data_IF_272225124119
#
_entry.id   IF_272225124119
#
_cell.length_a   1.000
_cell.length_b   1.000
_cell.length_c   1.000
_cell.angle_alpha   90.00
_cell.angle_beta   90.00
_cell.angle_gamma   90.00
#
_symmetry.space_group_name_H-M   'P 1'
#
loop_
_entity.id
_entity.type
_entity.pdbx_description
1 polymer ?
#
# COMPACT_ATOMS: atom_id res chain seq x y z
N UNK A 1 -13.76 -0.88 -10.83
CA UNK A 1 -12.33 -0.51 -11.26
C UNK A 1 -11.20 -0.72 -10.29
N UNK A 2 -9.46 -0.99 -9.87
CA UNK A 2 -8.98 -1.25 -9.48
C UNK A 2 -9.17 -0.45 -7.94
N UNK A 3 -9.08 0.85 -8.25
CA UNK A 3 -9.08 1.90 -7.42
C UNK A 3 -10.33 1.60 -6.07
N UNK A 4 -11.69 1.36 -7.00
CA UNK A 4 -12.44 0.67 -6.08
C UNK A 4 -12.65 0.03 -5.34
N UNK A 5 -11.81 -1.30 -5.34
CA UNK A 5 -11.34 -2.70 -5.30
C UNK A 5 -10.20 -3.16 -4.09
N UNK A 6 -9.34 -1.27 -4.32
CA UNK A 6 -8.61 -1.52 -3.07
C UNK A 6 -9.23 -0.53 -1.86
N UNK A 7 -10.42 0.26 -2.37
CA UNK A 7 -11.04 1.43 -1.46
C UNK A 7 -12.05 -0.02 -0.49
N UNK A 8 -12.75 -1.10 -1.11
CA UNK A 8 -12.98 -2.51 -0.46
C UNK A 8 -12.45 -2.65 0.06
N UNK A 9 -11.23 -3.01 -0.01
CA UNK A 9 -10.16 -3.82 0.22
C UNK A 9 -9.71 -3.16 2.14
N UNK A 10 -9.35 -1.69 1.59
CA UNK A 10 -9.14 -1.42 2.80
C UNK A 10 -10.21 -1.19 4.09
N UNK A 11 -11.02 -1.55 3.66
CA UNK A 11 -12.38 -1.34 4.66
C UNK A 11 -12.43 -2.57 5.22
N UNK A 12 -12.35 -3.54 4.51
CA UNK A 12 -12.79 -4.98 5.13
C UNK A 12 -11.00 -5.93 5.33
N UNK A 13 -9.88 -5.07 5.54
CA UNK A 13 -8.88 -5.89 5.58
C UNK A 13 -8.44 -6.28 6.47
N UNK A 14 -8.93 -5.56 7.91
CA UNK A 14 -8.75 -6.50 8.83
C UNK A 14 -9.58 -7.99 8.88
N UNK A 15 -10.53 -8.16 8.22
CA UNK A 15 -11.42 -9.75 8.08
C UNK A 15 -10.66 -10.48 7.43
N UNK A 16 -9.58 -10.00 6.44
CA UNK A 16 -9.36 -11.26 5.56
C UNK A 16 -8.11 -11.87 5.93
N UNK A 17 -7.97 -13.04 5.82
CA UNK A 17 -6.65 -13.76 6.07
C UNK A 17 -5.62 -13.35 5.21
N UNK A 18 -5.92 -12.54 3.98
CA UNK A 18 -4.83 -12.33 3.19
C UNK A 18 -5.42 -11.37 2.11
N UNK A 19 -5.35 -10.35 1.33
CA UNK A 19 -5.43 -9.63 0.53
C UNK A 19 -4.40 -9.13 -0.77
N UNK A 20 -4.66 -8.84 -2.17
CA UNK A 20 -3.60 -8.46 -2.93
C UNK A 20 -3.35 -7.22 -1.97
N UNK A 21 -2.39 -7.38 -3.10
CA UNK A 21 -1.42 -5.34 -2.41
C UNK A 21 -2.43 -4.82 -4.11
N UNK A 22 -2.01 -3.50 -3.89
CA UNK A 22 -2.20 -2.32 -5.11
C UNK A 22 -1.22 -1.27 -5.36
N UNK A 23 -0.65 -1.29 -6.87
CA UNK A 23 0.52 -0.32 -7.23
C UNK A 23 -0.67 0.24 -7.96
N UNK A 24 -0.59 1.97 -7.33
CA UNK A 24 -0.94 3.23 -7.87
C UNK A 24 0.35 3.49 -9.09
N UNK A 25 -0.22 3.32 -10.41
CA UNK A 25 0.71 4.01 -11.77
C UNK A 25 0.77 4.97 -12.39
N UNK A 26 1.43 5.78 -12.94
CA UNK A 26 1.13 7.10 -13.65
C UNK A 26 1.97 7.17 -14.40
N UNK A 27 1.86 7.85 -15.86
CA UNK A 27 3.05 7.99 -16.65
C UNK A 27 3.97 8.99 -16.14
N UNK A 28 3.28 10.27 -15.90
CA UNK A 28 3.48 11.78 -15.40
C UNK A 28 3.83 12.22 -14.39
N UNK A 29 4.74 12.94 -13.70
CA UNK A 29 5.14 13.23 -12.71
C UNK A 29 3.30 14.20 -12.36
N UNK A 30 2.64 14.12 -10.93
CA UNK A 30 2.00 15.43 -10.65
C UNK A 30 0.34 14.77 -10.72
N UNK A 31 0.45 13.32 -10.90
CA UNK A 31 -0.68 12.59 -11.47
C UNK A 31 -1.76 12.68 -10.48
N UNK A 32 -1.01 12.58 -9.33
CA UNK A 32 -2.11 12.22 -8.09
C UNK A 32 -1.93 11.08 -7.57
N UNK A 33 -1.04 10.55 -7.86
CA UNK A 33 -0.13 8.69 -7.58
C UNK A 33 -0.86 8.76 -5.51
N UNK A 34 -0.03 9.70 -5.27
CA UNK A 34 0.34 9.71 -3.68
C UNK A 34 -1.00 10.19 -3.27
N UNK A 35 -1.97 11.32 -3.65
CA UNK A 35 -2.95 11.50 -3.30
C UNK A 35 -4.05 10.52 -3.30
N UNK A 36 -4.40 9.49 -4.21
CA UNK A 36 -5.12 8.45 -4.75
C UNK A 36 -4.61 7.48 -3.09
N UNK A 37 -3.37 7.30 -2.95
CA UNK A 37 -3.08 6.05 -1.47
C UNK A 37 -3.29 6.95 -0.20
N UNK A 38 -3.37 7.90 -0.11
CA UNK A 38 -4.42 8.58 1.13
C UNK A 38 -5.45 8.53 1.16
N UNK A 39 -6.32 8.79 -0.15
CA UNK A 39 -7.27 8.46 0.51
C UNK A 39 -7.91 6.56 0.14
N UNK A 40 -7.68 6.04 -0.43
CA UNK A 40 -7.30 4.64 -0.31
C UNK A 40 -7.03 4.66 1.26
N UNK A 41 -6.39 4.79 2.03
CA UNK A 41 -5.41 4.69 3.45
C UNK A 41 -6.52 5.27 4.01
N UNK A 42 -7.22 6.49 3.85
CA UNK A 42 -8.65 7.35 4.45
C UNK A 42 -9.55 6.47 4.99
N UNK A 43 -9.61 5.31 4.04
CA UNK A 43 -10.85 4.32 4.51
C UNK A 43 -10.40 3.06 5.15
N UNK A 44 -8.76 2.47 5.35
CA UNK A 44 -8.52 1.80 6.40
C UNK A 44 -8.72 2.32 7.88
N UNK A 45 -8.25 3.48 8.07
CA UNK A 45 -8.79 3.80 9.39
C UNK A 45 -7.85 5.34 9.30
N UNK A 46 -7.93 6.33 10.68
CA UNK A 46 -7.92 7.30 10.95
C UNK A 46 -5.91 7.67 11.32
N UNK A 47 -5.01 5.91 11.02
CA UNK A 47 -3.90 6.71 11.35
C UNK A 47 -3.10 7.05 10.06
N UNK A 48 -3.85 7.22 9.16
CA UNK A 48 -2.94 7.21 7.76
C UNK A 48 -2.30 5.94 7.57
N UNK A 49 -1.49 6.43 6.59
CA UNK A 49 -0.30 5.15 5.86
C UNK A 49 1.16 5.45 6.55
N UNK A 50 1.66 4.07 6.89
CA UNK A 50 2.69 4.28 7.30
C UNK A 50 3.62 4.16 5.81
N UNK A 51 4.25 5.17 5.62
CA UNK A 51 5.34 5.31 4.49
C UNK A 51 6.80 5.17 4.85
N UNK A 52 7.42 4.19 3.52
CA UNK A 52 8.38 3.72 3.40
C UNK A 52 9.31 3.43 2.19
N UNK A 53 10.21 3.53 1.82
CA UNK A 53 10.90 2.86 0.88
C UNK A 53 10.58 1.28 0.64
N UNK A 54 10.81 1.22 -1.10
CA UNK A 54 10.30 -0.15 -1.28
C UNK A 54 11.98 -0.80 -0.91
N UNK A 55 12.23 -2.52 -0.58
CA UNK A 55 13.47 -2.45 0.06
C UNK A 55 13.89 -2.89 -1.31
N UNK A 56 15.45 -2.88 -1.22
CA UNK A 56 16.69 -3.30 -2.36
C UNK A 56 17.59 -4.62 -2.31
N UNK A 57 17.17 -5.23 -0.99
CA UNK A 57 17.53 -6.48 -0.67
C UNK A 57 16.47 -7.62 0.24
N UNK A 58 16.75 -8.93 0.19
CA UNK A 58 15.58 -9.44 1.16
C UNK A 58 16.00 -9.48 2.33
N UNK A 59 17.04 -9.24 2.87
CA UNK A 59 17.49 -8.44 4.37
C UNK A 59 16.64 -7.72 4.94
N UNK A 60 16.75 -6.47 3.96
CA UNK A 60 16.14 -5.08 4.36
C UNK A 60 14.72 -5.23 4.09
N UNK A 61 14.19 -6.09 2.86
CA UNK A 61 12.96 -6.60 3.53
C UNK A 61 12.02 -7.20 4.71
N UNK A 62 12.85 -8.26 5.18
CA UNK A 62 12.65 -8.99 5.60
C UNK A 62 12.61 -7.61 7.69
N UNK A 63 13.35 -7.12 7.49
CA UNK A 63 13.85 -6.21 8.40
C UNK A 63 12.78 -5.02 8.71
N UNK A 64 12.38 -4.21 7.48
CA UNK A 64 11.56 -3.14 7.26
C UNK A 64 10.51 -3.53 7.28
N UNK A 65 9.63 -4.62 7.10
CA UNK A 65 8.38 -5.54 6.91
C UNK A 65 8.10 -6.03 8.56
N UNK A 66 9.04 -6.78 9.25
CA UNK A 66 8.59 -7.03 10.58
C UNK A 66 8.40 -6.11 11.52
N UNK A 67 9.23 -4.74 11.47
CA UNK A 67 9.22 -3.63 12.09
C UNK A 67 8.13 -2.90 12.28
N UNK A 68 7.67 -2.70 10.62
CA UNK A 68 6.65 -2.54 10.61
C UNK A 68 4.70 -2.78 10.85
N UNK A 69 5.24 -4.19 10.31
CA UNK A 69 4.13 -5.20 11.47
C UNK A 69 4.02 -4.86 12.74
N UNK A 70 5.24 -5.07 13.10
CA UNK A 70 5.04 -5.50 15.04
C UNK A 70 3.95 -3.79 15.65
N UNK A 71 3.79 -2.67 14.58
CA UNK A 71 2.86 -1.63 15.12
C UNK A 71 1.57 -1.57 14.87
N UNK A 72 1.41 -2.58 14.03
CA UNK A 72 0.20 -3.20 13.29
C UNK A 72 -0.79 -1.69 12.46
N UNK A 73 -0.20 -1.46 11.69
CA UNK A 73 -0.68 -0.26 10.98
C UNK A 73 -1.63 -0.27 10.32
N UNK A 74 -2.71 0.22 9.50
CA UNK A 74 -3.52 -0.18 8.97
C UNK A 74 -3.52 -0.54 7.56
N UNK A 75 -2.12 0.60 7.21
CA UNK A 75 -1.32 0.41 5.51
C UNK A 75 -0.48 0.98 5.71
N UNK A 76 0.38 -0.09 4.78
CA UNK A 76 1.69 -0.03 4.59
C UNK A 76 1.78 0.75 3.02
N UNK A 77 2.72 2.06 3.21
CA UNK A 77 2.86 2.44 1.86
C UNK A 77 4.05 2.69 1.03
N UNK A 78 4.60 1.55 0.22
CA UNK A 78 6.27 1.86 -0.81
C UNK A 78 5.97 3.05 -1.41
N UNK A 79 6.03 4.51 -0.96
CA UNK A 79 5.92 5.35 -1.70
C UNK A 79 7.29 6.14 -3.10
N UNK A 80 6.94 6.29 -3.54
CA UNK A 80 7.65 7.08 -4.79
C UNK A 80 8.93 6.05 -5.31
N UNK A 81 8.05 4.37 -5.38
CA UNK A 81 9.32 3.61 -5.86
C UNK A 81 9.79 3.81 -7.45
N UNK A 82 11.04 3.76 -7.39
CA UNK A 82 11.89 3.94 -8.40
C UNK A 82 12.52 2.55 -9.00
N UNK A 83 12.31 1.49 -8.57
CA UNK A 83 12.24 -0.05 -8.65
C UNK A 83 11.01 -0.82 -8.88
N UNK A 84 11.35 -1.99 -9.75
CA UNK A 84 9.95 -2.33 -9.66
C UNK A 84 9.93 -3.36 -8.36
N UNK A 85 8.44 -3.94 -7.97
CA UNK A 85 7.98 -4.92 -7.24
C UNK A 85 9.06 -6.26 -6.95
N UNK A 86 10.28 -5.94 -6.78
CA UNK A 86 11.18 -7.24 -6.68
C UNK A 86 10.71 -8.21 -5.25
N UNK A 87 10.41 -9.63 -6.01
CA UNK A 87 9.64 -10.61 -5.43
C UNK A 87 10.84 -11.13 -3.89
N UNK A 88 11.07 -10.57 -3.41
CA UNK A 88 11.55 -10.54 -2.36
C UNK A 88 10.65 -11.60 -1.51
N UNK A 89 11.36 -12.86 -0.40
CA UNK A 89 10.50 -13.91 0.23
C UNK A 89 9.65 -13.44 0.92
N UNK A 90 10.28 -12.54 1.98
CA UNK A 90 9.32 -11.83 2.87
C UNK A 90 8.22 -11.01 2.09
N UNK A 91 8.41 -10.26 1.02
CA UNK A 91 7.38 -9.44 0.42
C UNK A 91 6.34 -10.65 -0.31
N UNK A 92 6.72 -11.49 -0.34
CA UNK A 92 6.19 -13.25 -1.01
C UNK A 92 4.82 -13.58 0.12
N UNK A 93 5.78 -13.75 1.32
CA UNK A 93 4.63 -14.38 2.34
C UNK A 93 4.00 -13.50 2.87
N UNK A 94 3.96 -12.15 3.12
CA UNK A 94 3.51 -11.20 3.82
C UNK A 94 2.03 -10.90 3.03
N UNK A 95 1.65 -11.36 1.60
CA UNK A 95 0.61 -11.14 0.63
C UNK A 95 -0.07 -12.39 0.63
N UNK A 96 -0.10 -13.75 1.06
CA UNK A 96 -0.69 -14.93 1.32
C UNK A 96 -0.63 -16.10 2.77
N UNK A 97 0.37 -15.37 3.59
CA UNK A 97 0.07 -15.68 4.96
C UNK A 97 -0.66 -14.99 5.28
N UNK A 98 -1.79 -14.92 6.42
CA UNK A 98 -2.02 -14.39 7.91
C UNK A 98 -1.53 -13.26 8.95
N UNK A 99 -0.32 -14.29 8.42
CA UNK A 99 0.72 -14.02 9.67
C UNK A 99 2.15 -14.37 8.90
N UNK A 100 3.28 -13.62 9.76
CA UNK A 100 5.01 -14.01 9.00
C UNK A 100 5.39 -14.31 10.45
N UNK A 101 6.36 -15.25 10.44
CA UNK A 101 7.42 -15.57 12.02
C UNK A 101 8.68 -15.10 10.97
N UNK A 102 9.36 -14.36 11.90
CA UNK A 102 10.76 -13.94 11.69
C UNK A 102 12.02 -13.47 12.50
N UNK A 103 13.43 -13.66 12.57
CA UNK A 103 13.50 -12.91 13.43
C UNK A 103 14.15 -11.72 13.55
N UNK A 104 13.70 -10.83 14.86
CA UNK A 104 14.34 -9.80 14.75
C UNK A 104 15.45 -9.21 14.49
N UNK A 105 16.33 -8.39 13.97
CA UNK A 105 17.29 -8.48 13.84
C UNK A 105 17.94 -7.35 14.75
N UNK A 106 19.37 -7.97 15.09
CA UNK A 106 19.91 -7.28 16.31
C UNK A 106 19.38 -7.80 17.31
N UNK A 107 18.64 -8.97 18.17
CA UNK A 107 18.44 -9.51 19.38
C UNK A 107 18.39 -11.33 18.46
N UNK A 108 18.70 -11.85 19.53
CA UNK A 108 18.34 -13.82 19.30
C UNK A 108 16.68 -13.69 19.79
N UNK A 109 15.79 -13.31 19.37
CA UNK A 109 14.34 -13.54 19.60
C UNK A 109 13.60 -13.32 18.07
N UNK A 110 12.47 -14.50 17.95
CA UNK A 110 11.72 -14.36 16.59
C UNK A 110 9.90 -13.53 17.24
N UNK A 111 9.30 -13.05 16.44
CA UNK A 111 8.56 -12.25 16.61
C UNK A 111 7.43 -13.11 15.05
N UNK A 112 5.97 -13.25 15.44
CA UNK A 112 5.09 -13.72 15.00
C UNK A 112 4.45 -12.11 14.76
N UNK A 113 3.97 -11.70 13.51
CA UNK A 113 3.27 -10.70 13.26
C UNK A 113 2.17 -10.80 12.45
N UNK A 114 1.00 -10.52 12.59
CA UNK A 114 -0.18 -10.40 11.50
C UNK A 114 0.40 -9.29 10.66
N UNK A 115 -0.32 -10.18 9.16
CA UNK A 115 -0.24 -9.76 7.99
C UNK A 115 -1.48 -9.05 7.70
N UNK A 116 -2.19 -8.51 8.04
CA UNK A 116 -3.61 -8.03 8.00
C UNK A 116 -3.80 -6.66 7.54
N UNK A 117 -2.54 -6.17 7.09
CA UNK A 117 -2.22 -4.54 6.93
C UNK A 117 -2.78 -4.27 5.35
N UNK A 118 -2.81 -3.46 4.67
CA UNK A 118 -3.25 -2.97 3.42
C UNK A 118 -1.99 -2.63 3.20
N UNK A 119 -1.43 -3.22 1.65
CA UNK A 119 -0.01 -3.32 1.26
C UNK A 119 -0.20 -2.38 -0.08
N UNK A 120 0.23 -1.03 -0.20
CA UNK A 120 0.20 -0.33 -1.05
C UNK A 120 1.74 -0.14 -1.66
N UNK A 121 1.65 0.67 -3.07
CA UNK A 121 2.72 1.19 -3.89
C UNK A 121 2.27 2.03 -5.00
N UNK A 122 3.20 3.55 -5.23
CA UNK A 122 3.34 4.03 -6.01
C UNK A 122 4.27 4.95 -6.60
N UNK A 123 4.45 5.04 -7.81
CA UNK A 123 5.73 4.75 -8.44
C UNK A 123 5.55 5.01 -9.95
N UNK A 124 6.76 5.61 -10.56
CA UNK A 124 6.30 6.13 -11.99
C UNK A 124 6.81 5.06 -13.10
N UNK A 125 6.32 4.75 -14.02
CA UNK A 125 6.61 3.31 -14.91
C UNK A 125 7.30 2.26 -14.60
N UNK A 126 7.15 1.87 -13.23
CA UNK A 126 7.37 0.84 -11.94
C UNK A 126 6.17 -0.07 -12.10
N UNK A 127 6.52 -1.32 -11.69
CA UNK A 127 5.50 -1.71 -11.08
C UNK A 127 5.42 -3.33 -10.82
N UNK A 128 4.67 -4.49 -10.31
CA UNK A 128 5.19 -5.88 -9.77
C UNK A 128 5.49 -6.31 -11.18
N UNK A 129 6.56 -7.52 -10.56
CA UNK A 129 7.08 -8.17 -11.83
C UNK A 129 7.29 -10.08 -11.11
N UNK A 130 7.30 -10.11 -11.90
CA UNK A 130 7.21 -12.42 -12.05
C UNK A 130 6.00 -12.35 -11.02
N UNK A 131 6.58 -12.99 -10.06
CA UNK A 131 5.18 -13.97 -9.24
C UNK A 131 4.68 -12.96 -8.47
N UNK A 132 5.13 -11.62 -8.26
CA UNK A 132 3.69 -10.78 -7.70
C UNK A 132 3.00 -9.89 -9.08
N UNK A 133 3.11 -10.64 -10.40
CA UNK A 133 2.09 -9.84 -11.09
C UNK A 133 0.81 -10.42 -10.27
N UNK A 134 0.61 -11.44 -10.01
CA UNK A 134 -0.92 -12.04 -9.49
C UNK A 134 -1.22 -12.01 -8.37
N UNK A 135 -0.10 -11.28 -7.54
CA UNK A 135 -0.57 -10.85 -5.78
C UNK A 135 -0.10 -8.88 -5.56
N UNK A 136 -0.28 -8.56 -6.83
CA UNK A 136 -0.18 -7.08 -6.77
C UNK A 136 -1.18 -6.17 -7.97
N UNK A 137 -2.68 -5.77 -7.95
CA UNK A 137 -3.08 -5.26 -8.78
C UNK A 137 -2.71 -3.70 -9.17
N UNK A 138 -2.49 -3.66 -10.46
CA UNK A 138 -2.23 -2.07 -10.57
C UNK A 138 -3.54 -1.33 -11.17
N UNK A 139 -3.18 -0.03 -10.28
CA UNK A 139 -4.27 0.83 -10.32
C UNK A 139 -3.57 2.42 -11.80
N UNK A 140 -4.35 2.19 -12.69
CA UNK A 140 -3.71 2.90 -13.49
C UNK A 140 -4.49 4.61 -13.40
N UNK A 141 -3.21 5.40 -13.78
CA UNK A 141 -4.08 7.25 -13.36
C UNK A 141 -3.15 7.32 -14.83
N UNK A 142 -4.71 7.39 -15.97
CA UNK A 142 -4.56 8.55 -17.05
C UNK A 142 -4.96 9.84 -16.67
N UNK A 143 -4.00 11.12 -16.81
CA UNK A 143 -4.39 12.30 -16.20
C UNK A 143 -4.98 12.69 -17.27
N UNK A 144 -4.92 12.65 -18.52
CA UNK A 144 -5.19 12.97 -19.91
C UNK A 144 -4.94 14.89 -20.42
N UNK A 145 -3.96 14.97 -19.97
CA UNK A 145 -3.30 15.68 -20.18
C UNK A 145 -1.44 16.02 -19.59
N UNK A 146 -0.45 16.85 -19.98
CA UNK A 146 0.96 16.97 -20.37
C UNK A 146 1.28 17.15 -18.74
N UNK A 147 0.46 18.03 -18.37
CA UNK A 147 1.00 18.59 -17.25
C UNK A 147 -0.04 19.29 -16.18
N UNK A 148 -0.33 17.76 -15.38
CA UNK A 148 -1.46 17.34 -14.46
C UNK A 148 -1.24 18.46 -13.20
N UNK A 149 -0.19 18.66 -12.62
CA UNK A 149 0.81 19.47 -11.56
C UNK A 149 -0.11 20.91 -11.77
N UNK A 150 -0.96 21.00 -12.61
CA UNK A 150 -1.14 22.71 -12.97
C UNK A 150 -2.80 22.78 -12.79
N UNK A 151 -3.53 21.57 -12.50
CA UNK A 151 -5.07 21.35 -12.28
C UNK A 151 -5.23 21.62 -11.12
N UNK A 152 -6.13 22.69 -11.20
CA UNK A 152 -6.95 22.75 -9.46
C UNK A 152 -8.12 21.57 -9.29
N UNK A 153 -8.25 21.42 -8.20
CA UNK A 153 -9.41 20.40 -7.78
C UNK A 153 -10.56 20.98 -6.80
N UNK A 154 -11.67 20.96 -7.46
CA UNK A 154 -12.41 21.05 -6.25
C UNK A 154 -12.90 20.63 -5.01
N UNK A 155 -12.49 20.59 -4.06
CA UNK A 155 -12.71 19.93 -2.77
C UNK A 155 -11.23 19.12 -2.22
N UNK A 156 -11.26 18.51 -1.06
CA UNK A 156 -10.81 17.94 -0.48
C UNK A 156 -11.15 16.45 -0.21
N UNK A 157 -11.48 15.54 -0.58
CA UNK A 157 -11.67 13.86 -0.76
C UNK A 157 -11.32 13.44 0.46
N UNK A 158 -10.07 13.29 0.87
CA UNK A 158 -9.16 12.50 2.00
C UNK A 158 -9.92 13.50 3.18
N UNK A 159 -9.80 14.43 3.53
CA UNK A 159 -10.48 15.16 4.88
C UNK A 159 -11.64 15.17 4.53
N UNK A 160 -12.32 15.18 3.79
CA UNK A 160 -13.95 14.92 3.97
C UNK A 160 -14.44 13.54 4.41
N UNK A 161 -13.33 12.11 3.66
CA UNK A 161 -13.21 10.84 4.29
C UNK A 161 -12.99 10.75 5.87
N UNK A 162 -11.69 11.12 6.28
CA UNK A 162 -11.25 11.25 7.57
C UNK A 162 -12.36 11.39 8.45
N UNK A 163 -12.92 12.68 7.97
CA UNK A 163 -13.94 13.51 8.82
C UNK A 163 -15.10 12.83 8.99
N UNK A 164 -15.46 11.85 8.24
CA UNK A 164 -16.72 11.04 8.46
C UNK A 164 -16.82 9.97 7.39
N UNK A 165 -15.80 9.38 8.00
CA UNK A 165 -15.34 7.70 7.59
C UNK A 165 -16.34 6.65 8.29
N UNK A 166 -17.06 6.47 9.25
CA UNK A 166 -18.37 5.95 9.16
C UNK A 166 -19.29 6.04 8.33
N UNK A 167 -19.39 7.60 7.95
CA UNK A 167 -20.65 7.49 6.94
C UNK A 167 -20.33 7.09 5.72
N UNK A 168 -19.21 6.96 5.08
CA UNK A 168 -18.66 6.33 4.05
C UNK A 168 -18.58 4.92 3.80
N UNK A 169 -18.14 4.39 4.59
CA UNK A 169 -18.22 2.52 5.42
C UNK A 169 -19.47 2.37 5.55
N UNK A 170 -20.11 2.90 5.83
CA UNK A 170 -21.55 2.13 6.37
C UNK A 170 -22.55 2.56 5.41
N UNK A 171 -22.34 2.81 3.95
CA UNK A 171 -23.21 3.36 2.75
C UNK A 171 -22.85 1.96 1.74
#
# INVERSE_FOLDING_TARGET
SAALAAIFTAVVRPTLPHAPAFHVKAPVFGSGKTYLCELIGAFAGPGGNAKVSYPTTSEEATKVILSLLLTSPAVIEFDDMDTDWTPHGTIKRMLTSDQITDRILGVSKTATVSTRTLFLGSGNNVGPVRDLLRRVLTIHIDPRCSTPATRSYKGLPVEKVRQNRGVYVAA
#
